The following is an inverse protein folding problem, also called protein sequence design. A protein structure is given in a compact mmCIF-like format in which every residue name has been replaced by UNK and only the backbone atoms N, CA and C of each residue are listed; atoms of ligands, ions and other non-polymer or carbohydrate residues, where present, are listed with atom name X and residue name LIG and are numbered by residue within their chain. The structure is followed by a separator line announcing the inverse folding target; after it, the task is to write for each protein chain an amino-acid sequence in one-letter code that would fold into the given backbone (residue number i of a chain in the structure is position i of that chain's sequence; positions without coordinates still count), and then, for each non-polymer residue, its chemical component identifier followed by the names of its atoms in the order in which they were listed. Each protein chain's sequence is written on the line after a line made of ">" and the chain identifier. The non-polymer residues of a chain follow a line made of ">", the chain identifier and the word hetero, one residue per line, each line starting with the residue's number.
data_IF_452970518079
#
_entry.id   IF_452970518079
#
_cell.length_a   1.000
_cell.length_b   1.000
_cell.length_c   1.000
_cell.angle_alpha   90.00
_cell.angle_beta   90.00
_cell.angle_gamma   90.00
#
_symmetry.space_group_name_H-M   'P 1'
#
loop_
_entity.id
_entity.type
_entity.pdbx_description
1 polymer ?
#
# COMPACT_ATOMS: atom_id res chain seq x y z
N UNK A 1 15.92 -12.27 6.55
CA UNK A 1 15.37 -11.46 6.31
C UNK A 1 14.02 -11.04 6.92
N UNK A 2 13.34 -10.33 7.69
CA UNK A 2 12.16 -10.51 8.36
C UNK A 2 11.20 -9.13 7.55
N UNK A 3 10.34 -9.70 6.98
CA UNK A 3 9.96 -8.34 6.30
C UNK A 3 8.80 -7.70 7.20
N UNK A 4 8.51 -6.43 7.47
CA UNK A 4 8.50 -5.78 8.51
C UNK A 4 6.86 -5.29 8.22
N UNK A 5 6.46 -5.59 7.01
CA UNK A 5 5.49 -5.28 6.38
C UNK A 5 4.62 -7.06 5.96
N UNK A 6 3.18 -6.75 5.65
CA UNK A 6 2.79 -8.34 5.59
C UNK A 6 2.54 -8.91 3.77
N UNK A 7 3.28 -9.58 3.43
CA UNK A 7 3.35 -9.57 2.38
C UNK A 7 1.92 -9.89 1.17
N UNK A 8 2.14 -9.01 0.15
CA UNK A 8 0.71 -9.32 -0.60
C UNK A 8 0.40 -10.90 -1.32
N UNK A 9 -0.45 -11.22 -2.00
CA UNK A 9 -1.95 -10.34 -2.61
C UNK A 9 -2.86 -10.85 -1.12
N UNK A 10 -3.52 -9.41 -1.14
CA UNK A 10 -5.00 -9.54 0.00
C UNK A 10 -5.82 -9.37 -0.37
N UNK A 11 -6.89 -10.04 -0.05
CA UNK A 11 -8.48 -10.27 -0.47
C UNK A 11 -9.12 -9.28 0.25
N UNK A 12 -10.55 -8.47 -0.15
CA UNK A 12 -11.62 -8.14 1.05
C UNK A 12 -12.94 -9.31 0.70
N UNK A 13 -13.40 -9.55 2.05
CA UNK A 13 -14.72 -10.15 2.34
C UNK A 13 -15.05 -9.68 3.47
N UNK A 14 -16.45 -9.05 3.83
CA UNK A 14 -17.11 -8.91 4.71
C UNK A 14 -16.31 -8.01 5.93
N UNK A 15 -16.06 -7.40 5.58
CA UNK A 15 -15.44 -6.23 6.18
C UNK A 15 -13.72 -6.82 6.83
N UNK A 16 -13.18 -7.70 6.37
CA UNK A 16 -12.08 -8.41 6.47
C UNK A 16 -11.48 -8.25 5.87
N UNK A 17 -9.95 -8.17 5.94
CA UNK A 17 -8.49 -7.98 4.83
C UNK A 17 -7.90 -9.57 5.35
N UNK A 18 -7.98 -10.44 3.70
CA UNK A 18 -6.97 -11.87 4.68
C UNK A 18 -5.93 -11.97 3.52
N UNK A 19 -5.24 -12.92 3.54
CA UNK A 19 -4.53 -13.31 3.13
C UNK A 19 -4.70 -13.93 1.87
N UNK A 20 -4.37 -14.08 0.14
CA UNK A 20 -5.75 -14.87 -0.31
C UNK A 20 -4.39 -16.37 -0.72
N UNK A 21 -3.19 -15.95 -0.33
CA UNK A 21 -2.70 -17.49 -0.04
C UNK A 21 -2.90 -18.42 0.85
N UNK A 22 -3.72 -17.27 2.13
CA UNK A 22 -4.02 -18.15 3.07
C UNK A 22 -5.43 -17.62 4.09
N UNK A 23 -6.22 -18.21 3.02
CA UNK A 23 -7.92 -16.63 3.39
C UNK A 23 -8.32 -17.30 4.58
N UNK A 24 -7.87 -18.15 5.95
CA UNK A 24 -8.19 -18.08 6.93
C UNK A 24 -7.62 -17.61 7.84
N UNK A 25 -6.49 -16.49 7.31
CA UNK A 25 -5.42 -15.52 7.65
C UNK A 25 -5.83 -13.92 7.97
N UNK A 26 -6.80 -13.79 8.66
CA UNK A 26 -7.23 -12.03 8.68
C UNK A 26 -6.07 -11.29 9.12
N UNK A 27 -5.35 -10.21 7.76
CA UNK A 27 -4.69 -9.36 8.07
C UNK A 27 -5.31 -8.03 8.88
N UNK A 28 -6.58 -7.84 8.57
CA UNK A 28 -7.36 -6.18 9.19
C UNK A 28 -8.74 -6.42 9.20
N UNK A 29 -9.50 -5.80 9.84
CA UNK A 29 -11.19 -5.84 10.27
C UNK A 29 -10.70 -4.34 9.43
N UNK A 30 -11.86 -3.95 8.56
CA UNK A 30 -12.37 -2.58 8.35
C UNK A 30 -13.73 -2.37 9.64
N UNK A 31 -13.10 -0.89 10.10
CA UNK A 31 -14.42 -0.25 10.99
C UNK A 31 -15.82 -0.35 10.34
N UNK A 32 -17.12 -0.38 10.68
CA UNK A 32 -18.19 -0.20 10.61
C UNK A 32 -18.41 1.34 10.54
N UNK A 33 -18.96 1.89 9.96
CA UNK A 33 -19.21 3.52 10.11
C UNK A 33 -20.25 3.27 10.98
N UNK A 34 -21.16 4.15 11.53
CA UNK A 34 -22.00 4.69 12.55
C UNK A 34 -23.55 4.00 12.23
N UNK A 35 -23.31 4.16 11.12
CA UNK A 35 -24.79 3.50 9.95
C UNK A 35 -25.04 1.80 9.85
N UNK A 36 -23.69 1.37 10.41
CA UNK A 36 -23.62 -0.01 11.15
C UNK A 36 -22.86 -0.60 9.02
N UNK A 37 -22.69 -0.28 8.43
CA UNK A 37 -22.11 -0.96 7.30
C UNK A 37 -20.77 -0.62 7.24
N UNK A 38 -19.80 -1.35 6.54
CA UNK A 38 -18.41 -1.94 6.35
C UNK A 38 -18.31 -0.72 5.00
N UNK A 39 -17.57 0.50 5.11
CA UNK A 39 -17.02 1.14 3.39
C UNK A 39 -16.54 0.26 2.55
N UNK A 40 -17.32 -1.14 1.81
CA UNK A 40 -16.67 -1.52 0.66
C UNK A 40 -15.48 -0.91 0.15
N UNK A 41 -15.40 0.34 -0.53
CA UNK A 41 -14.24 1.27 -0.77
C UNK A 41 -13.40 1.35 -0.33
N UNK A 42 -13.50 1.34 1.23
CA UNK A 42 -12.40 1.03 2.44
C UNK A 42 -11.80 -0.36 2.62
N UNK A 43 -12.06 -1.44 2.58
CA UNK A 43 -11.75 -3.04 2.21
C UNK A 43 -10.96 -3.12 1.15
N UNK A 44 -11.76 -2.50 -0.40
CA UNK A 44 -11.19 -2.41 -1.79
C UNK A 44 -9.19 -1.62 -1.81
N UNK A 45 -9.40 -0.42 -0.69
CA UNK A 45 -7.89 0.55 -1.02
C UNK A 45 -7.44 -0.45 -0.20
N UNK A 46 -7.58 -0.78 1.11
CA UNK A 46 -6.53 -1.83 2.20
C UNK A 46 -6.22 -3.32 1.54
N UNK A 47 -6.64 -3.56 0.77
CA UNK A 47 -6.61 -4.75 0.34
C UNK A 47 -5.62 -4.73 -1.42
N UNK A 48 -5.73 -3.40 -1.25
CA UNK A 48 -4.79 -2.90 -2.81
C UNK A 48 -3.09 -2.60 -2.24
N UNK A 49 -3.27 -2.74 -1.08
CA UNK A 49 -2.19 -2.04 -0.33
C UNK A 49 -0.36 -2.98 -0.98
N UNK A 50 -0.53 -3.85 -1.00
CA UNK A 50 1.09 -4.44 -1.25
C UNK A 50 0.72 -4.21 -2.90
N UNK A 51 -0.01 -4.45 -3.92
CA UNK A 51 0.18 -3.66 -5.23
C UNK A 51 0.41 -1.81 -5.21
N UNK A 52 -0.48 -1.14 -4.49
CA UNK A 52 -0.11 -0.13 -4.37
C UNK A 52 1.56 0.68 -3.74
N UNK A 53 1.93 -0.13 -3.16
CA UNK A 53 3.42 -0.21 -2.53
C UNK A 53 4.33 -0.58 -3.52
N UNK A 54 4.01 -1.49 -4.25
CA UNK A 54 4.74 -2.60 -5.77
C UNK A 54 4.67 -1.16 -6.89
N UNK A 55 3.43 -0.78 -6.97
CA UNK A 55 3.35 0.32 -7.75
C UNK A 55 4.44 2.06 -7.95
N UNK A 56 4.57 1.91 -6.34
CA UNK A 56 4.95 3.35 -6.19
C UNK A 56 6.59 2.93 -6.27
N UNK A 57 6.94 1.82 -6.26
CA UNK A 57 8.53 1.56 -5.51
C UNK A 57 8.97 1.63 -7.75
N UNK A 58 8.47 0.74 -8.48
CA UNK A 58 8.51 0.85 -9.87
C UNK A 58 8.53 2.33 -9.99
N UNK A 59 7.86 2.93 -9.53
CA UNK A 59 7.31 4.67 -10.12
C UNK A 59 8.33 5.37 -9.82
N UNK A 60 9.01 4.88 -8.94
CA UNK A 60 9.97 5.93 -8.23
C UNK A 60 11.46 5.27 -8.92
N UNK A 61 11.81 3.70 -9.37
CA UNK A 61 12.63 2.76 -10.30
C UNK A 61 12.80 4.06 -11.04
N UNK A 62 11.68 3.72 -12.52
CA UNK A 62 11.46 4.65 -13.37
C UNK A 62 12.02 6.45 -13.42
N UNK A 63 11.66 7.23 -12.26
CA UNK A 63 11.96 8.35 -12.40
C UNK A 63 13.21 8.77 -12.13
N UNK A 64 14.30 8.08 -11.60
CA UNK A 64 15.66 7.53 -11.33
C UNK A 64 16.41 7.65 -12.40
N UNK A 65 16.30 6.93 -13.41
CA UNK A 65 16.68 5.99 -14.57
C UNK A 65 16.61 7.00 -16.00
N UNK A 66 15.81 8.42 -15.43
CA UNK A 66 15.08 9.15 -16.71
C UNK A 66 16.63 10.41 -16.42
N UNK A 67 17.55 11.01 -16.79
CA UNK A 67 18.37 11.78 -17.02
C UNK A 67 17.70 13.04 -17.28
N UNK A 68 16.88 13.43 -18.08
CA UNK A 68 15.68 14.53 -18.24
C UNK A 68 14.66 14.73 -17.74
N UNK A 69 14.14 13.85 -16.57
CA UNK A 69 13.31 14.20 -16.16
C UNK A 69 13.51 14.53 -14.49
N UNK A 70 15.08 15.01 -14.45
CA UNK A 70 15.44 15.44 -13.01
C UNK A 70 15.21 16.45 -12.68
N UNK A 71 15.63 17.57 -14.05
CA UNK A 71 15.39 18.89 -14.03
C UNK A 71 14.18 20.01 -13.31
N UNK A 72 12.95 18.80 -13.61
CA UNK A 72 11.53 20.22 -13.74
C UNK A 72 10.63 20.04 -13.42
N UNK A 73 10.55 18.44 -12.35
CA UNK A 73 9.03 18.05 -11.40
C UNK A 73 9.15 17.20 -10.23
N UNK A 74 10.10 16.56 -10.17
CA UNK A 74 10.19 15.31 -9.48
C UNK A 74 10.75 15.28 -8.33
N UNK A 75 11.20 16.03 -7.88
CA UNK A 75 12.08 16.26 -6.31
C UNK A 75 10.89 16.23 -5.41
N UNK A 76 9.98 17.21 -4.86
CA UNK A 76 8.94 16.66 -3.98
C UNK A 76 7.71 16.09 -4.16
N UNK A 77 7.38 14.88 -5.30
CA UNK A 77 6.36 13.84 -5.43
C UNK A 77 7.26 12.46 -5.79
N UNK A 78 8.59 12.36 -6.11
CA UNK A 78 9.26 11.41 -5.51
C UNK A 78 9.92 11.82 -3.97
N UNK A 79 10.09 12.39 -3.17
CA UNK A 79 10.35 12.63 -1.97
C UNK A 79 9.30 12.12 -0.96
N UNK A 80 7.56 12.25 -1.66
CA UNK A 80 6.48 12.48 -0.63
C UNK A 80 6.33 10.35 -0.90
N UNK A 81 6.82 10.36 -2.37
CA UNK A 81 6.25 8.62 -2.60
C UNK A 81 7.84 8.05 -1.64
N UNK A 82 8.79 8.37 -1.49
CA UNK A 82 10.02 8.03 -0.71
C UNK A 82 9.34 7.71 0.49
N UNK A 83 8.65 8.90 1.06
CA UNK A 83 8.31 8.88 2.74
C UNK A 83 7.52 8.33 3.32
N UNK A 84 6.39 7.84 1.92
CA UNK A 84 5.16 6.85 2.09
C UNK A 84 5.38 5.69 2.07
N UNK A 85 6.65 4.96 1.45
CA UNK A 85 7.31 4.21 1.35
C UNK A 85 7.29 3.37 2.61
N UNK A 86 8.50 4.17 2.86
CA UNK A 86 9.34 3.96 4.37
C UNK A 86 8.52 4.42 5.47
N UNK A 87 7.26 4.57 5.75
CA UNK A 87 6.29 4.72 6.56
C UNK A 87 5.49 3.20 5.97
N UNK A 88 5.20 2.75 5.09
CA UNK A 88 4.28 1.54 4.72
C UNK A 88 5.18 0.45 5.08
N UNK A 89 6.89 0.21 4.91
CA UNK A 89 7.35 -0.88 5.26
C UNK A 89 8.27 -0.48 7.04
N UNK A 90 7.34 0.26 7.51
CA UNK A 90 7.55 1.05 9.16
C UNK A 90 9.22 1.38 9.32
N UNK A 91 9.36 1.62 8.51
CA UNK A 91 10.79 2.65 8.66
C UNK A 91 11.10 3.70 9.22
N UNK A 92 10.09 4.62 9.22
CA UNK A 92 9.56 5.79 9.71
C UNK A 92 8.22 5.43 10.81
N UNK A 93 8.21 6.26 11.91
CA UNK A 93 6.66 5.96 13.00
C UNK A 93 6.69 7.43 13.04
#
# INVERSE_FOLDING_TARGET
>A
MTTKHTPGPWGHRNGRIFSVDREELTIANVARAADGDYSPANGLVLAAAPELLAALEQMLDAFVDDPLTHQYTSGRAADAARAAIAKAKGEQQ
#
